data_IF_356635406628
#
_entry.id   IF_356635406628
#
_cell.length_a   1.000
_cell.length_b   1.000
_cell.length_c   1.000
_cell.angle_alpha   90.00
_cell.angle_beta   90.00
_cell.angle_gamma   90.00
#
_symmetry.space_group_name_H-M   'P 1'
#
loop_
_entity.id
_entity.type
_entity.pdbx_description
1 polymer ?
#
# COMPACT_ATOMS: atom_id res chain seq x y z
N UNK A 1 -10.50 14.42 -18.86
CA UNK A 1 -10.90 12.79 -19.83
C UNK A 1 -9.68 11.98 -18.94
N UNK A 2 -8.30 12.59 -18.78
CA UNK A 2 -7.20 11.89 -18.43
C UNK A 2 -7.13 11.37 -16.60
N UNK A 3 -7.51 13.13 -16.02
CA UNK A 3 -7.70 12.95 -14.83
C UNK A 3 -8.60 11.77 -14.60
N UNK A 4 -10.18 12.15 -14.61
CA UNK A 4 -11.25 11.08 -14.62
C UNK A 4 -11.13 9.84 -14.53
N UNK A 5 -10.34 9.11 -15.51
CA UNK A 5 -9.71 7.93 -15.98
C UNK A 5 -8.94 7.46 -14.84
N UNK A 6 -7.93 8.08 -14.51
CA UNK A 6 -6.77 8.12 -13.52
C UNK A 6 -7.76 7.75 -12.01
N UNK A 7 -8.69 8.89 -11.87
CA UNK A 7 -9.57 8.83 -10.76
C UNK A 7 -10.71 7.70 -10.00
N UNK A 8 -11.21 6.66 -11.88
CA UNK A 8 -11.92 5.70 -11.72
C UNK A 8 -10.94 4.20 -11.25
N UNK A 9 -9.88 4.74 -11.66
CA UNK A 9 -8.52 3.41 -11.47
C UNK A 9 -8.09 3.31 -10.23
N UNK A 10 -7.73 4.41 -9.41
CA UNK A 10 -7.21 4.63 -8.19
C UNK A 10 -7.24 4.89 -7.31
N UNK A 11 -9.23 4.90 -7.37
CA UNK A 11 -9.89 5.91 -6.47
C UNK A 11 -10.09 7.27 -6.23
N UNK A 12 -10.99 8.09 -5.73
CA UNK A 12 -11.05 9.68 -5.42
C UNK A 12 -10.23 9.68 -4.69
N UNK A 13 -10.08 9.11 -3.43
CA UNK A 13 -9.24 9.59 -2.40
C UNK A 13 -7.78 9.03 -2.59
N UNK A 14 -7.01 8.69 -3.03
CA UNK A 14 -5.86 8.70 -3.83
C UNK A 14 -5.43 9.26 -4.86
N UNK A 15 -6.49 9.69 -5.94
CA UNK A 15 -6.36 10.72 -6.45
C UNK A 15 -6.39 12.27 -5.99
N UNK A 16 -7.33 12.45 -5.11
CA UNK A 16 -7.29 13.62 -4.23
C UNK A 16 -5.72 13.85 -3.37
N UNK A 17 -5.76 12.73 -3.08
CA UNK A 17 -4.15 12.62 -1.96
C UNK A 17 -3.19 13.24 -3.00
N UNK A 18 -2.92 12.78 -4.32
CA UNK A 18 -1.74 12.85 -4.91
C UNK A 18 -1.78 14.19 -5.50
N UNK A 19 -3.34 14.91 -5.69
CA UNK A 19 -3.11 16.29 -6.22
C UNK A 19 -2.77 16.79 -5.10
N UNK A 20 -3.18 17.01 -3.87
CA UNK A 20 -2.85 17.58 -2.84
C UNK A 20 -1.81 17.35 -2.29
N UNK A 21 -0.89 16.59 -1.93
CA UNK A 21 0.58 16.14 -2.01
C UNK A 21 1.63 16.89 -3.11
N UNK A 22 1.45 16.76 -4.55
CA UNK A 22 1.63 17.36 -5.19
C UNK A 22 1.91 19.09 -5.19
N UNK A 23 0.39 19.89 -4.61
CA UNK A 23 0.47 21.58 -4.40
C UNK A 23 0.70 21.51 -2.90
N UNK A 24 1.17 20.90 -2.35
CA UNK A 24 1.83 20.83 -1.10
C UNK A 24 3.58 20.75 -1.50
N UNK A 25 3.93 19.99 -2.05
CA UNK A 25 5.43 19.64 -2.55
C UNK A 25 5.96 21.31 -3.14
N UNK A 26 5.03 21.73 -4.20
CA UNK A 26 4.82 22.72 -4.95
C UNK A 26 5.39 24.14 -4.04
N UNK A 27 4.11 23.80 -3.17
CA UNK A 27 4.18 25.64 -2.28
C UNK A 27 5.37 24.96 -1.37
N UNK A 28 6.15 24.08 -1.26
CA UNK A 28 7.15 24.33 0.21
C UNK A 28 8.26 24.49 -1.06
N UNK A 29 8.02 23.59 -2.14
CA UNK A 29 9.44 24.64 -3.09
C UNK A 29 9.63 25.91 -3.95
N UNK A 30 8.48 26.12 -3.36
CA UNK A 30 8.29 27.87 -3.94
C UNK A 30 8.60 28.24 -2.69
N UNK A 31 8.66 28.12 -1.24
CA UNK A 31 8.84 28.79 -0.10
C UNK A 31 10.35 29.12 -0.12
N UNK A 32 10.88 27.46 -0.08
CA UNK A 32 12.19 27.14 -0.07
C UNK A 32 13.16 28.16 -1.18
N UNK A 33 12.48 28.10 -2.49
CA UNK A 33 13.26 29.09 -3.12
C UNK A 33 13.37 30.40 -3.12
N UNK A 34 12.07 31.19 -2.64
CA UNK A 34 12.04 32.43 -1.71
C UNK A 34 12.63 32.84 -1.07
N UNK A 35 13.10 31.45 0.28
CA UNK A 35 13.79 32.08 1.03
C UNK A 35 15.49 31.97 0.95
N UNK A 36 15.87 31.16 -0.04
CA UNK A 36 16.64 30.55 -0.48
C UNK A 36 17.85 31.94 -1.00
N UNK A 37 16.70 32.73 -1.91
CA UNK A 37 16.81 33.78 -3.11
C UNK A 37 16.60 34.96 -2.79
N UNK A 38 15.87 35.16 -1.83
CA UNK A 38 15.47 36.42 -1.23
C UNK A 38 14.45 36.91 -2.24
N UNK A 39 13.74 35.85 -3.33
CA UNK A 39 12.03 36.65 -3.85
C UNK A 39 13.01 36.97 -5.11
N UNK A 40 14.05 37.34 -5.35
CA UNK A 40 14.39 37.83 -6.94
C UNK A 40 15.92 37.14 -6.76
N UNK A 41 15.48 36.46 -8.60
CA UNK A 41 16.77 35.61 -9.13
C UNK A 41 17.69 36.55 -10.11
N UNK A 42 18.66 36.72 -9.89
CA UNK A 42 19.27 37.57 -10.84
C UNK A 42 19.82 36.67 -12.08
N UNK A 43 19.60 37.21 -13.51
CA UNK A 43 20.01 36.36 -14.57
C UNK A 43 20.27 37.15 -15.74
N UNK A 44 21.66 37.43 -16.36
CA UNK A 44 22.32 37.91 -17.16
C UNK A 44 22.05 39.27 -16.92
N UNK A 45 22.11 39.88 -15.57
CA UNK A 45 22.35 41.22 -15.51
C UNK A 45 20.90 41.84 -14.95
N UNK A 46 19.60 40.81 -15.60
CA UNK A 46 18.31 41.06 -15.20
C UNK A 46 17.36 40.42 -14.02
N UNK A 47 16.68 41.09 -12.90
CA UNK A 47 16.60 40.89 -11.86
C UNK A 47 14.96 40.09 -12.00
N UNK A 48 14.54 38.37 -11.91
CA UNK A 48 13.11 38.14 -12.35
C UNK A 48 12.82 37.93 -10.50
N UNK A 49 11.76 38.43 -10.70
CA UNK A 49 11.00 38.21 -9.31
C UNK A 49 10.52 36.15 -9.55
N UNK A 50 10.95 36.09 -8.60
CA UNK A 50 9.95 34.54 -8.24
C UNK A 50 8.78 34.71 -7.61
N UNK A 51 7.72 34.33 -8.68
CA UNK A 51 6.52 34.03 -8.52
C UNK A 51 5.80 33.09 -9.11
N UNK A 52 4.11 33.38 -9.47
CA UNK A 52 3.58 32.09 -10.02
C UNK A 52 3.81 31.93 -11.30
N UNK A 53 4.81 32.56 -12.63
CA UNK A 53 5.11 32.20 -13.64
C UNK A 53 6.29 30.94 -13.53
N UNK A 54 6.87 30.59 -12.19
CA UNK A 54 7.83 29.89 -12.61
C UNK A 54 6.75 28.49 -12.11
N UNK A 55 5.93 28.49 -11.11
CA UNK A 55 5.31 27.52 -10.33
C UNK A 55 3.98 27.43 -10.78
N UNK A 56 4.26 26.58 -12.26
CA UNK A 56 2.87 26.31 -12.58
C UNK A 56 2.38 25.40 -12.51
N UNK A 57 0.68 25.21 -12.83
CA UNK A 57 -0.20 24.47 -13.15
C UNK A 57 0.28 23.22 -14.13
N UNK A 58 1.49 23.57 -15.13
CA UNK A 58 1.53 22.66 -16.14
C UNK A 58 2.59 21.91 -15.33
N UNK A 59 3.46 22.04 -14.38
CA UNK A 59 4.43 21.05 -13.89
C UNK A 59 3.86 20.00 -12.98
N UNK A 60 2.38 20.70 -12.42
CA UNK A 60 1.83 19.36 -11.54
C UNK A 60 0.70 18.25 -12.91
N UNK A 61 0.50 19.54 -13.70
CA UNK A 61 -0.67 18.54 -14.71
C UNK A 61 0.39 17.17 -14.95
N UNK A 62 2.12 17.52 -15.54
CA UNK A 62 2.82 16.74 -16.19
C UNK A 62 3.09 15.96 -15.11
N UNK A 63 2.96 16.04 -13.78
CA UNK A 63 3.44 14.86 -13.17
C UNK A 63 2.05 13.47 -13.11
N UNK A 64 0.92 13.93 -13.01
CA UNK A 64 -0.43 13.61 -13.12
C UNK A 64 -0.51 12.83 -14.74
N UNK A 65 0.63 13.36 -15.58
CA UNK A 65 0.90 12.43 -16.82
C UNK A 65 1.33 11.48 -16.98
N UNK A 66 2.64 12.04 -16.13
CA UNK A 66 3.84 10.72 -16.29
C UNK A 66 2.67 9.41 -15.14
N UNK A 67 2.42 9.56 -14.28
CA UNK A 67 1.59 9.01 -13.28
C UNK A 67 0.59 7.87 -14.08
N UNK A 68 -0.12 8.59 -14.86
CA UNK A 68 -0.96 7.96 -15.64
C UNK A 68 -0.41 6.87 -16.85
N UNK A 69 1.10 7.55 -17.20
CA UNK A 69 1.37 6.79 -18.33
C UNK A 69 2.13 5.51 -18.07
N UNK A 70 3.06 5.48 -16.68
CA UNK A 70 3.21 4.09 -15.39
C UNK A 70 2.31 3.36 -15.13
N UNK A 71 1.06 3.63 -15.28
CA UNK A 71 -0.01 2.92 -14.37
C UNK A 71 -0.70 2.55 -15.88
N UNK A 72 -0.70 2.76 -17.03
CA UNK A 72 -1.45 2.23 -18.01
C UNK A 72 -0.39 2.50 -19.52
N UNK A 73 0.80 1.84 -19.44
CA UNK A 73 2.18 2.05 -20.32
C UNK A 73 1.53 1.22 -21.96
N UNK A 74 0.44 0.41 -21.82
CA UNK A 74 -0.45 -0.16 -23.26
C UNK A 74 -1.72 1.04 -23.49
N UNK A 75 -1.77 2.10 -22.83
CA UNK A 75 -2.72 2.21 -23.37
C UNK A 75 -1.97 3.42 -24.37
N UNK A 76 -3.33 3.51 -25.73
CA UNK A 76 -2.71 4.14 -26.94
C UNK A 76 -3.11 5.61 -26.84
N UNK A 77 -2.54 7.03 -26.95
CA UNK A 77 -3.00 8.13 -27.18
C UNK A 77 -3.00 8.33 -29.03
N UNK A 78 -4.14 9.22 -29.34
CA UNK A 78 -3.75 9.22 -30.78
C UNK A 78 -3.59 10.66 -30.99
N UNK A 79 -1.95 10.81 -31.10
CA UNK A 79 -1.64 11.76 -31.54
C UNK A 79 -1.82 12.90 -32.39
N UNK A 80 -2.43 13.52 -32.35
CA UNK A 80 -3.40 14.49 -33.60
C UNK A 80 -4.32 14.27 -34.23
N UNK A 81 -4.77 13.23 -33.74
CA UNK A 81 -6.06 11.87 -33.52
C UNK A 81 -5.59 11.20 -34.91
N UNK A 82 -4.02 11.42 -35.57
CA UNK A 82 -3.44 10.35 -36.56
C UNK A 82 -2.95 8.92 -36.29
N UNK A 83 -2.21 9.17 -35.30
CA UNK A 83 -0.35 8.56 -35.11
C UNK A 83 -1.18 7.95 -33.55
N UNK A 84 -1.36 6.33 -33.68
CA UNK A 84 -1.50 5.58 -31.71
C UNK A 84 -0.29 6.02 -31.52
N UNK A 85 0.12 6.51 -30.51
CA UNK A 85 1.53 5.94 -29.54
C UNK A 85 0.95 5.76 -28.34
N UNK A 86 2.01 4.67 -27.71
CA UNK A 86 1.61 3.70 -26.54
C UNK A 86 2.24 4.42 -25.29
N UNK A 87 1.29 4.66 -24.58
CA UNK A 87 2.10 5.74 -23.27
C UNK A 87 3.45 5.48 -23.04
N UNK A 88 3.85 4.18 -22.99
CA UNK A 88 5.33 3.71 -22.32
C UNK A 88 6.48 4.85 -23.22
N UNK A 89 6.20 4.88 -24.22
CA UNK A 89 7.03 5.55 -25.34
C UNK A 89 6.84 6.95 -24.70
N UNK A 90 5.79 7.75 -24.78
CA UNK A 90 5.73 9.21 -24.25
C UNK A 90 5.95 9.32 -22.70
N UNK A 91 6.03 8.00 -21.89
CA UNK A 91 6.74 8.51 -20.71
C UNK A 91 8.55 8.55 -20.94
N UNK A 92 9.08 7.95 -21.63
CA UNK A 92 10.38 7.60 -21.94
C UNK A 92 10.77 9.27 -22.60
N UNK A 93 10.47 9.40 -23.79
CA UNK A 93 10.31 10.79 -24.58
C UNK A 93 10.08 12.23 -23.68
N UNK A 94 9.37 11.87 -22.42
CA UNK A 94 9.33 13.02 -21.73
C UNK A 94 10.02 12.58 -20.73
N UNK A 95 10.18 11.94 -20.37
CA UNK A 95 11.78 11.72 -19.21
C UNK A 95 12.61 12.17 -19.84
N UNK A 96 13.26 12.24 -20.92
CA UNK A 96 14.31 12.64 -21.87
C UNK A 96 14.24 13.75 -21.95
N UNK A 97 13.02 14.58 -22.38
CA UNK A 97 13.07 16.02 -22.49
C UNK A 97 13.37 16.60 -21.01
N UNK A 98 12.83 16.18 -20.19
CA UNK A 98 12.81 16.49 -18.56
C UNK A 98 14.15 16.84 -18.32
N UNK A 99 15.17 15.75 -18.67
CA UNK A 99 16.42 15.22 -18.16
C UNK A 99 17.72 16.11 -18.96
N UNK A 100 16.84 16.21 -20.33
CA UNK A 100 17.83 17.25 -20.85
C UNK A 100 17.31 18.85 -20.39
N UNK A 101 16.10 19.62 -20.32
CA UNK A 101 15.89 20.47 -19.67
C UNK A 101 16.45 20.48 -17.93
N UNK A 102 16.51 20.03 -17.30
CA UNK A 102 17.52 20.05 -16.23
C UNK A 102 18.55 20.11 -16.72
N UNK A 103 19.42 19.45 -16.95
CA UNK A 103 21.12 19.82 -17.51
C UNK A 103 20.89 21.00 -18.39
N UNK A 104 20.58 21.05 -18.92
CA UNK A 104 20.71 22.34 -19.52
C UNK A 104 20.82 23.80 -18.69
N UNK A 105 19.32 23.56 -17.41
CA UNK A 105 19.40 24.98 -16.78
C UNK A 105 20.53 24.67 -15.57
N UNK A 106 21.18 23.94 -15.45
CA UNK A 106 22.38 23.39 -14.54
C UNK A 106 23.31 24.27 -14.68
N UNK A 107 24.01 24.07 -16.53
CA UNK A 107 25.20 24.47 -17.82
C UNK A 107 24.76 26.15 -17.51
N UNK A 108 23.22 26.53 -17.89
CA UNK A 108 23.16 27.96 -18.37
C UNK A 108 23.08 28.42 -16.62
N UNK A 109 23.44 28.04 -15.92
CA UNK A 109 23.28 28.70 -14.36
C UNK A 109 22.14 29.27 -13.89
N UNK A 110 20.65 28.51 -14.45
CA UNK A 110 19.41 29.08 -13.99
C UNK A 110 18.63 27.83 -13.23
N UNK A 111 19.46 27.12 -12.23
CA UNK A 111 19.58 25.92 -11.12
C UNK A 111 17.93 26.26 -11.11
N UNK A 112 17.59 27.31 -10.75
CA UNK A 112 15.88 27.79 -9.89
C UNK A 112 14.61 27.60 -10.58
N UNK A 113 15.27 27.39 -11.67
CA UNK A 113 14.02 26.43 -12.81
C UNK A 113 13.79 25.21 -12.72
N UNK A 114 14.94 24.46 -12.51
CA UNK A 114 15.14 23.10 -12.54
C UNK A 114 13.92 22.77 -10.88
N UNK A 115 14.16 23.56 -9.84
CA UNK A 115 13.38 23.00 -8.90
C UNK A 115 11.91 23.00 -8.54
N UNK A 116 10.91 23.36 -9.44
CA UNK A 116 9.71 22.74 -9.97
C UNK A 116 9.43 21.98 -10.14
N UNK A 117 10.47 21.81 -11.28
CA UNK A 117 10.62 20.21 -12.15
C UNK A 117 10.57 18.46 -11.40
N UNK A 118 11.72 19.43 -10.67
CA UNK A 118 12.51 17.93 -9.63
C UNK A 118 11.11 17.89 -8.43
N UNK A 119 10.80 18.68 -7.91
CA UNK A 119 9.58 19.35 -6.46
C UNK A 119 8.39 18.43 -7.57
N UNK A 120 8.18 18.37 -8.84
CA UNK A 120 6.74 17.54 -9.49
C UNK A 120 7.44 15.88 -9.59
N UNK A 121 8.28 15.74 -9.86
CA UNK A 121 9.18 14.42 -9.84
C UNK A 121 9.22 13.55 -8.49
N UNK A 122 9.54 14.22 -7.49
CA UNK A 122 9.44 13.89 -6.30
C UNK A 122 8.08 13.47 -5.46
N UNK A 123 7.41 14.33 -6.09
CA UNK A 123 5.80 14.18 -6.15
C UNK A 123 5.45 12.47 -6.82
N UNK A 124 5.68 12.57 -8.02
CA UNK A 124 5.28 11.37 -8.66
C UNK A 124 6.19 9.91 -8.19
N UNK A 125 7.33 10.09 -7.49
CA UNK A 125 8.28 9.00 -6.86
C UNK A 125 7.77 8.70 -5.87
N UNK A 126 7.66 9.71 -4.87
CA UNK A 126 6.58 9.58 -3.80
C UNK A 126 5.61 8.98 -3.86
N UNK A 127 4.83 9.22 -4.55
CA UNK A 127 3.18 8.10 -4.63
C UNK A 127 3.42 7.20 -5.14
N UNK A 128 4.10 6.92 -6.48
CA UNK A 128 4.38 5.96 -7.36
C UNK A 128 5.29 4.77 -5.96
N UNK A 129 6.17 5.02 -5.18
CA UNK A 129 6.05 4.26 -3.92
C UNK A 129 5.33 4.09 -3.07
N UNK A 130 4.84 5.14 -2.34
CA UNK A 130 3.29 5.17 -1.76
C UNK A 130 2.49 4.00 -2.41
N UNK A 131 2.68 3.96 -3.09
CA UNK A 131 1.04 2.86 -3.78
C UNK A 131 1.63 1.74 -4.38
N UNK A 132 3.15 1.65 -4.30
CA UNK A 132 3.29 0.16 -4.51
C UNK A 132 3.75 -0.93 -3.34
N UNK A 133 2.17 -0.74 -2.95
CA UNK A 133 1.96 -1.90 -1.89
C UNK A 133 2.62 -1.78 -0.76
N UNK A 134 2.16 -1.07 0.21
CA UNK A 134 2.32 -0.67 1.82
C UNK A 134 0.67 -1.59 2.18
N UNK A 135 0.32 -2.64 0.95
CA UNK A 135 -0.90 -3.36 1.61
C UNK A 135 -0.46 -4.51 2.42
N UNK A 136 0.59 -4.71 2.45
CA UNK A 136 1.54 -5.06 3.87
C UNK A 136 1.32 -4.90 5.36
N UNK A 137 1.12 -3.56 5.23
CA UNK A 137 0.97 -2.66 6.53
C UNK A 137 -0.18 -2.31 6.67
N UNK A 138 -1.48 -3.08 6.30
CA UNK A 138 -2.50 -2.07 7.06
C UNK A 138 -2.82 -2.57 8.61
N UNK A 139 -2.77 -2.10 9.37
CA UNK A 139 -2.48 -2.26 11.22
C UNK A 139 -3.83 -3.17 11.29
N UNK A 140 -5.07 -2.73 10.97
CA UNK A 140 -6.55 -3.40 11.04
C UNK A 140 -6.44 -4.70 10.25
N UNK A 141 -5.88 -4.73 9.64
CA UNK A 141 -5.55 -6.18 8.79
C UNK A 141 -4.81 -7.21 9.51
N UNK A 142 -3.53 -6.58 10.18
CA UNK A 142 -2.33 -7.18 10.96
C UNK A 142 -3.40 -7.82 11.88
N UNK A 143 -3.99 -6.93 12.84
CA UNK A 143 -4.69 -6.90 14.61
C UNK A 143 -5.34 -8.02 13.99
N UNK A 144 -6.26 -7.96 12.86
CA UNK A 144 -7.28 -9.54 12.24
C UNK A 144 -7.10 -10.49 12.14
N UNK A 145 -5.63 -10.46 11.54
CA UNK A 145 -4.79 -11.69 11.16
C UNK A 145 -4.39 -12.33 12.53
N UNK A 146 -3.90 -11.61 13.55
CA UNK A 146 -3.50 -11.81 14.85
C UNK A 146 -4.67 -12.24 15.80
N UNK A 147 -5.78 -11.50 15.81
CA UNK A 147 -6.97 -12.32 16.65
C UNK A 147 -7.21 -13.28 16.04
N UNK A 148 -7.43 -13.47 14.78
CA UNK A 148 -7.58 -14.82 14.25
C UNK A 148 -6.93 -16.09 14.67
N UNK A 149 -5.41 -16.13 14.55
CA UNK A 149 -4.71 -16.64 14.78
C UNK A 149 -4.30 -16.67 16.81
N UNK A 150 -4.68 -15.72 17.55
CA UNK A 150 -4.91 -15.80 18.81
C UNK A 150 -5.97 -17.14 19.03
N UNK A 151 -7.37 -16.90 18.32
CA UNK A 151 -8.39 -17.47 18.62
C UNK A 151 -8.14 -19.20 18.06
N UNK A 152 -7.56 -19.44 16.94
CA UNK A 152 -6.84 -20.50 16.36
C UNK A 152 -6.25 -21.14 17.27
N UNK A 153 -5.32 -20.83 17.99
CA UNK A 153 -4.38 -21.15 18.79
C UNK A 153 -4.95 -21.56 19.95
N UNK A 154 -6.16 -20.58 20.79
CA UNK A 154 -6.70 -20.89 21.66
C UNK A 154 -7.86 -22.36 21.36
N UNK A 155 -8.40 -22.05 20.32
CA UNK A 155 -8.95 -23.18 20.07
C UNK A 155 -8.53 -25.03 20.02
N UNK A 156 -7.44 -24.81 19.84
CA UNK A 156 -6.25 -25.92 19.47
C UNK A 156 -5.39 -26.29 21.11
N UNK A 157 -5.33 -25.61 21.77
CA UNK A 157 -4.82 -26.20 22.64
C UNK A 157 -5.19 -25.70 24.05
N UNK A 158 -5.73 -26.73 24.96
CA UNK A 158 -5.98 -26.44 26.48
C UNK A 158 -4.68 -26.58 27.33
N UNK A 159 -4.79 -25.34 27.89
CA UNK A 159 -3.39 -24.93 28.68
C UNK A 159 -2.75 -25.55 29.18
N UNK A 160 -3.34 -26.67 29.42
CA UNK A 160 -3.05 -27.66 30.64
C UNK A 160 -1.90 -29.32 30.27
N UNK A 161 -2.16 -29.33 28.69
CA UNK A 161 -1.92 -30.63 28.36
C UNK A 161 -1.30 -30.74 27.17
N UNK A 162 -0.65 -29.84 26.18
CA UNK A 162 0.12 -29.29 25.57
C UNK A 162 0.32 -29.89 24.33
N UNK A 163 -0.91 -30.32 23.78
CA UNK A 163 -1.28 -30.63 22.33
C UNK A 163 -3.18 -30.96 22.06
N UNK A 164 -2.57 -31.41 20.90
CA UNK A 164 -4.42 -31.40 20.79
C UNK A 164 -5.05 -33.18 20.77
N UNK A 165 -5.36 -33.40 22.01
CA UNK A 165 -5.70 -34.83 22.50
C UNK A 165 -7.61 -34.75 21.94
N UNK A 166 -7.87 -35.05 21.08
CA UNK A 166 -8.85 -34.74 20.60
C UNK A 166 -9.86 -35.66 21.27
N UNK A 167 -9.60 -36.68 22.01
CA UNK A 167 -10.20 -37.72 23.26
C UNK A 167 -9.77 -37.75 24.78
N UNK A 168 -11.12 -37.25 25.30
CA UNK A 168 -10.57 -37.24 26.88
C UNK A 168 -11.66 -38.70 27.76
N UNK A 169 -11.16 -38.76 28.75
CA UNK A 169 -12.18 -39.42 29.63
C UNK A 169 -13.01 -38.52 30.50
N UNK A 170 -14.39 -38.93 30.60
CA UNK A 170 -15.00 -38.04 31.12
C UNK A 170 -14.66 -38.40 33.10
N UNK A 171 -14.52 -39.60 33.10
CA UNK A 171 -14.42 -40.04 34.60
C UNK A 171 -12.84 -39.50 35.34
N UNK A 172 -11.65 -40.41 34.69
CA UNK A 172 -10.26 -40.55 34.91
C UNK A 172 -9.13 -39.63 34.48
N UNK A 173 -10.14 -38.81 33.13
CA UNK A 173 -9.23 -37.62 32.67
C UNK A 173 -8.39 -37.80 31.90
N UNK A 174 -7.82 -39.33 31.62
CA UNK A 174 -6.89 -40.02 30.60
C UNK A 174 -7.25 -39.51 28.94
N UNK A 175 -6.00 -39.40 27.98
CA UNK A 175 -6.03 -38.93 27.06
C UNK A 175 -5.66 -40.00 26.14
N UNK A 176 -5.60 -39.73 24.40
CA UNK A 176 -5.16 -40.53 23.64
C UNK A 176 -3.20 -40.65 23.94
N UNK A 177 -3.04 -39.52 24.29
CA UNK A 177 -1.73 -39.33 24.55
C UNK A 177 -0.73 -40.19 25.56
N UNK A 178 -1.39 -40.77 26.51
CA UNK A 178 -1.61 -41.57 27.90
C UNK A 178 -0.81 -43.21 27.67
N UNK A 179 -1.31 -43.23 26.85
CA UNK A 179 -1.14 -44.99 26.49
C UNK A 179 -1.49 -44.94 24.62
N UNK A 180 -1.11 -45.73 23.61
CA UNK A 180 -1.56 -45.89 22.45
C UNK A 180 -2.80 -46.52 22.22
N UNK A 181 -2.82 -47.40 23.17
CA UNK A 181 -3.93 -48.14 22.58
C UNK A 181 -5.27 -48.27 23.58
N UNK A 182 -5.55 -47.02 24.33
CA UNK A 182 -6.54 -46.86 24.34
C UNK A 182 -7.64 -46.17 23.67
N UNK A 183 -8.43 -47.08 23.53
CA UNK A 183 -9.90 -46.10 22.78
C UNK A 183 -10.61 -45.81 23.85
N UNK A 184 -11.00 -44.68 22.61
CA UNK A 184 -12.29 -43.71 23.62
C UNK A 184 -13.76 -43.83 22.94
N UNK A 185 -14.86 -44.15 23.48
CA UNK A 185 -16.13 -44.25 22.75
C UNK A 185 -16.81 -43.68 23.49
N UNK A 186 -18.59 -43.64 22.75
CA UNK A 186 -19.79 -42.20 23.50
C UNK A 186 -20.20 -43.50 24.16
N UNK A 187 -21.05 -42.99 25.27
CA UNK A 187 -22.12 -43.98 25.42
C UNK A 187 -23.07 -43.51 24.88
N UNK A 188 -23.86 -44.41 23.77
CA UNK A 188 -25.56 -43.95 23.24
C UNK A 188 -26.52 -43.37 24.08
N UNK A 189 -26.59 -43.62 25.71
CA UNK A 189 -27.63 -43.06 26.82
C UNK A 189 -27.57 -42.36 27.23
N UNK A 190 -26.25 -41.40 27.13
CA UNK A 190 -25.90 -40.63 27.58
C UNK A 190 -26.37 -39.45 27.21
N UNK A 191 -26.85 -37.98 27.77
CA UNK A 191 -26.79 -36.60 27.01
C UNK A 191 -25.31 -35.80 27.16
N UNK A 192 -25.18 -35.55 26.15
CA UNK A 192 -24.05 -34.86 25.80
C UNK A 192 -22.57 -35.33 24.76
N UNK A 193 -22.14 -34.74 24.59
CA UNK A 193 -20.91 -35.64 24.04
C UNK A 193 -19.92 -35.99 24.97
N UNK A 194 -20.25 -36.72 25.51
CA UNK A 194 -19.23 -37.29 26.65
C UNK A 194 -18.65 -38.84 26.34
N UNK A 195 -17.19 -38.96 26.01
CA UNK A 195 -16.25 -40.21 25.98
C UNK A 195 -15.45 -40.16 27.02
N UNK A 196 -15.53 -42.04 26.88
CA UNK A 196 -15.47 -42.56 27.93
C UNK A 196 -13.74 -43.86 27.53
N UNK A 197 -12.89 -43.56 27.81
CA UNK A 197 -12.11 -44.97 28.36
C UNK A 197 -12.72 -46.33 28.17
N UNK A 198 -12.25 -47.44 27.80
CA UNK A 198 -12.72 -48.75 27.64
C UNK A 198 -12.90 -49.21 29.20
N UNK A 199 -12.17 -48.92 30.14
CA UNK A 199 -12.57 -49.31 31.70
C UNK A 199 -13.76 -48.77 32.04
N UNK A 200 -14.12 -47.54 31.38
CA UNK A 200 -14.94 -46.21 32.08
C UNK A 200 -16.13 -46.79 31.25
N UNK A 201 -16.42 -46.87 30.23
CA UNK A 201 -17.62 -47.42 29.21
C UNK A 201 -18.63 -47.59 30.04
N UNK A 202 -18.18 -48.66 30.74
CA UNK A 202 -19.88 -49.94 31.38
C UNK A 202 -19.84 -49.55 32.53
N UNK A 203 -18.71 -49.05 33.12
CA UNK A 203 -19.08 -49.05 34.85
C UNK A 203 -19.47 -47.24 35.13
N UNK A 204 -19.38 -46.43 34.40
CA UNK A 204 -19.97 -44.73 34.50
C UNK A 204 -21.53 -44.90 34.70
N UNK A 205 -22.22 -43.96 35.45
CA UNK A 205 -22.97 -43.49 35.57
C UNK A 205 -23.87 -42.39 34.60
N UNK A 206 -24.83 -43.14 33.96
CA UNK A 206 -25.38 -42.36 32.69
C UNK A 206 -25.96 -40.91 33.21
N UNK A 207 -25.63 -39.86 32.44
CA UNK A 207 -25.35 -38.50 32.65
C UNK A 207 -27.05 -38.37 32.19
N UNK A 208 -28.19 -37.83 32.48
CA UNK A 208 -28.95 -37.66 31.67
C UNK A 208 -29.71 -36.20 31.54
#
# INVERSE_FOLDING_TARGET
>A
PIGMSLERTWGSFRYTLYIFSGILFTIIGAFLLYFITGGIVVMDGVSYLIGGGIFSTYYISLSVFLAYAMSYPDMQLLLMFVIPVKMRWMAVVYGVIVLFDIVSYIRGGMWFMAVPIVASLLNFVLFYLGTKDFSRYNPKEVRRRQDFKKAMAQSRVNPHTGGVTKHKCAICGRTEKDDPNLEFRFCSKCKGNYEYCQDHLFTHEHVK
#
